data_IF_864324003850
#
_entry.id   IF_864324003850
#
_cell.length_a   1.000
_cell.length_b   1.000
_cell.length_c   1.000
_cell.angle_alpha   90.00
_cell.angle_beta   90.00
_cell.angle_gamma   90.00
#
_symmetry.space_group_name_H-M   'P 1'
#
loop_
_entity.id
_entity.type
_entity.pdbx_description
1 polymer ?
#
# COMPACT_ATOMS: atom_id res chain seq x y z
N UNK A 1 -5.23 11.76 5.21
CA UNK A 1 -4.19 12.14 4.09
C UNK A 1 -2.37 11.66 4.89
N UNK A 2 -2.14 10.41 5.02
CA UNK A 2 -1.32 9.70 5.59
C UNK A 2 -0.48 8.44 4.96
N UNK A 3 0.54 8.24 4.15
CA UNK A 3 0.70 7.15 3.78
C UNK A 3 2.11 6.91 5.04
N UNK A 4 1.77 5.14 5.16
CA UNK A 4 2.42 4.30 6.03
C UNK A 4 3.48 3.39 5.25
N UNK A 5 4.39 3.16 6.03
CA UNK A 5 5.22 2.12 5.73
C UNK A 5 5.16 1.19 6.63
N UNK A 6 5.12 0.07 6.72
CA UNK A 6 5.76 -0.61 7.91
C UNK A 6 7.05 -1.07 8.06
N UNK A 7 7.99 -2.00 8.85
CA UNK A 7 9.34 -1.78 8.92
C UNK A 7 9.27 -3.39 8.22
N UNK A 8 9.02 -4.14 7.70
CA UNK A 8 8.59 -6.03 7.64
C UNK A 8 9.98 -5.81 6.70
N UNK A 9 10.79 -7.07 6.67
CA UNK A 9 11.83 -7.56 6.03
C UNK A 9 11.63 -8.68 5.08
N UNK A 10 10.70 -8.84 5.09
CA UNK A 10 10.44 -10.48 4.26
C UNK A 10 11.13 -10.78 3.24
N UNK A 11 12.48 -11.49 3.04
CA UNK A 11 12.58 -11.91 2.24
C UNK A 11 12.43 -12.97 1.13
N UNK A 12 12.58 -12.19 0.02
CA UNK A 12 11.93 -12.98 -1.45
C UNK A 12 12.60 -12.61 -2.46
N UNK A 13 13.09 -13.63 -3.21
CA UNK A 13 13.81 -13.37 -4.90
C UNK A 13 14.97 -12.29 -4.50
N UNK A 14 15.50 -12.35 -3.28
CA UNK A 14 16.98 -11.87 -3.21
C UNK A 14 16.65 -10.04 -3.02
N UNK A 15 15.49 -9.94 -2.23
CA UNK A 15 15.09 -8.86 -1.77
C UNK A 15 14.58 -8.78 -0.51
N UNK A 16 14.49 -7.97 0.16
CA UNK A 16 13.81 -7.76 1.73
C UNK A 16 12.17 -6.69 1.07
N UNK A 17 11.35 -7.01 1.60
CA UNK A 17 10.23 -6.27 1.65
C UNK A 17 9.19 -5.89 2.44
N UNK A 18 8.54 -4.59 2.45
CA UNK A 18 7.95 -4.10 3.30
C UNK A 18 6.50 -3.66 2.54
N UNK A 19 5.83 -3.21 3.09
CA UNK A 19 4.21 -2.89 2.78
C UNK A 19 3.91 -1.51 3.14
N UNK A 20 3.58 -0.42 2.00
CA UNK A 20 2.76 0.81 1.74
C UNK A 20 1.38 0.54 1.43
N UNK A 21 0.73 1.36 2.70
CA UNK A 21 -0.48 1.99 2.81
C UNK A 21 -1.10 3.44 3.01
N UNK A 22 -2.37 3.49 2.39
CA UNK A 22 -2.53 4.91 3.23
C UNK A 22 -3.75 5.28 3.25
N UNK A 23 -4.81 6.28 3.35
CA UNK A 23 -6.26 6.30 4.37
C UNK A 23 -7.33 5.31 3.53
N UNK A 24 -6.72 6.09 2.13
CA UNK A 24 -7.40 5.71 1.12
C UNK A 24 -6.76 4.96 -0.22
N UNK A 25 -7.99 4.29 -1.10
CA UNK A 25 -6.95 3.82 -2.19
C UNK A 25 -6.36 4.76 -3.46
N UNK A 26 -7.28 5.65 -3.68
CA UNK A 26 -6.48 7.19 -4.29
C UNK A 26 -5.22 7.52 -4.05
N UNK A 27 -5.24 7.76 -2.91
CA UNK A 27 -4.06 8.68 -2.15
C UNK A 27 -3.13 7.26 -2.27
N UNK A 28 -2.88 6.33 -1.60
CA UNK A 28 -2.16 4.97 -1.89
C UNK A 28 -1.65 5.05 -3.56
N UNK A 29 -2.55 5.11 -4.54
CA UNK A 29 -1.92 4.81 -5.94
C UNK A 29 -1.36 6.46 -6.05
N UNK A 30 -1.41 7.57 -5.85
CA UNK A 30 -1.17 8.32 -6.46
C UNK A 30 0.58 8.79 -5.32
N UNK A 31 0.60 8.32 -4.35
CA UNK A 31 1.78 8.15 -3.69
C UNK A 31 2.70 7.16 -4.49
N UNK A 32 2.12 6.21 -4.79
CA UNK A 32 3.32 5.08 -5.83
C UNK A 32 3.48 5.68 -6.93
N UNK A 33 2.57 6.42 -7.38
CA UNK A 33 3.01 6.59 -9.17
C UNK A 33 4.32 8.12 -8.37
N UNK A 34 4.28 8.89 -7.43
CA UNK A 34 4.85 10.25 -7.07
C UNK A 34 5.74 9.58 -6.87
N UNK A 35 6.65 8.48 -6.07
CA UNK A 35 7.64 7.43 -5.97
C UNK A 35 8.29 6.63 -6.51
N UNK A 36 7.77 6.49 -8.32
CA UNK A 36 7.88 5.96 -8.85
C UNK A 36 7.74 4.49 -8.51
N UNK A 37 7.09 4.19 -7.68
CA UNK A 37 6.24 2.61 -6.97
C UNK A 37 5.75 1.75 -8.48
N UNK A 38 5.99 0.86 -9.05
CA UNK A 38 5.32 -0.02 -10.21
C UNK A 38 4.25 -0.32 -9.53
N UNK A 39 3.09 0.39 -10.59
CA UNK A 39 1.93 -0.67 -10.28
C UNK A 39 1.73 -1.93 -10.31
N UNK A 40 2.28 -2.51 -10.79
CA UNK A 40 2.34 -4.22 -10.32
C UNK A 40 3.01 -4.55 -9.12
N UNK A 41 3.50 -3.81 -8.54
CA UNK A 41 3.30 -4.20 -6.97
C UNK A 41 2.10 -3.65 -5.80
N UNK A 42 0.90 -3.21 -7.03
CA UNK A 42 0.07 -3.75 -6.14
C UNK A 42 -0.97 -4.68 -6.16
N UNK A 43 -1.20 -5.32 -4.82
CA UNK A 43 -1.81 -6.12 -4.40
C UNK A 43 -3.09 -6.39 -4.09
N UNK A 44 -3.81 -6.35 -5.28
CA UNK A 44 -5.06 -5.76 -4.78
C UNK A 44 -6.17 -7.64 -4.40
N UNK A 45 -5.48 -8.62 -4.54
CA UNK A 45 -6.00 -9.83 -4.22
C UNK A 45 -5.42 -10.39 -3.08
N UNK A 46 -4.65 -10.06 -2.25
CA UNK A 46 -3.93 -10.05 -0.74
C UNK A 46 -5.50 -9.88 0.22
N UNK A 47 -5.04 -10.29 1.40
CA UNK A 47 -5.89 -10.56 2.64
C UNK A 47 -6.58 -8.60 2.62
N UNK A 48 -5.58 -7.98 2.40
CA UNK A 48 -5.72 -6.71 2.10
C UNK A 48 -5.03 -6.34 0.77
N UNK A 49 -5.82 -5.34 0.29
CA UNK A 49 -4.44 -4.09 -0.73
C UNK A 49 -3.32 -3.36 -0.07
N UNK A 50 -2.59 -3.37 -0.42
CA UNK A 50 -1.17 -2.68 -0.71
C UNK A 50 -0.08 -3.08 -1.52
N UNK A 51 0.71 -1.97 -1.24
CA UNK A 51 2.12 -1.99 -1.93
C UNK A 51 2.89 -2.97 -1.70
N UNK A 52 3.54 -3.68 -2.42
CA UNK A 52 5.11 -4.18 -1.86
C UNK A 52 6.07 -3.39 -2.14
N UNK A 53 6.65 -2.88 -1.52
CA UNK A 53 7.81 -1.80 -1.65
C UNK A 53 9.09 -2.93 -0.89
N UNK A 54 10.52 -2.57 -2.02
CA UNK A 54 11.80 -3.21 -1.11
C UNK A 54 12.53 -2.08 -0.09
N UNK A 55 13.06 -2.01 0.98
CA UNK A 55 13.78 -1.59 2.02
C UNK A 55 14.08 -0.13 1.14
N UNK A 56 14.78 -0.45 -0.09
CA UNK A 56 15.03 0.88 -0.36
C UNK A 56 13.86 2.17 -1.46
N UNK A 57 13.05 1.58 -1.51
CA UNK A 57 11.93 2.36 -2.24
C UNK A 57 11.05 2.51 -1.08
N UNK A 58 11.17 2.25 0.27
CA UNK A 58 10.36 2.46 1.93
C UNK A 58 11.48 3.75 2.36
N UNK A 59 13.12 3.55 2.11
CA UNK A 59 13.66 4.65 2.08
C UNK A 59 12.91 5.80 1.52
N UNK A 60 13.11 5.76 0.33
CA UNK A 60 12.06 6.93 -0.53
C UNK A 60 10.78 6.96 -0.22
N UNK A 61 9.73 6.40 0.37
CA UNK A 61 8.53 6.75 0.97
C UNK A 61 8.60 7.70 2.15
N UNK A 62 9.57 7.49 3.13
CA UNK A 62 10.12 8.12 4.07
C UNK A 62 10.25 9.23 3.83
N UNK A 63 11.44 9.64 3.06
CA UNK A 63 11.83 10.71 2.30
C UNK A 63 10.55 11.75 1.50
N UNK A 64 10.00 10.90 1.38
CA UNK A 64 8.87 11.43 0.45
C UNK A 64 7.76 12.20 1.55
N UNK A 65 7.60 12.03 3.04
CA UNK A 65 6.94 11.75 4.03
C UNK A 65 5.71 11.38 3.97
N UNK A 66 6.16 9.56 4.02
CA UNK A 66 5.38 8.58 4.46
C UNK A 66 6.02 8.20 5.74
N UNK A 67 4.98 7.85 6.84
CA UNK A 67 5.06 7.40 8.13
C UNK A 67 5.32 6.22 8.38
N UNK A 68 6.58 5.99 9.26
CA UNK A 68 7.05 4.91 9.59
C UNK A 68 5.44 4.26 10.52
N UNK A 69 5.14 3.29 10.49
CA UNK A 69 3.95 2.36 10.80
C UNK A 69 4.10 1.37 11.39
N UNK A 70 3.96 0.92 12.44
CA UNK A 70 3.85 -0.15 13.28
C UNK A 70 2.70 -1.24 12.77
N UNK A 71 2.86 -2.61 12.83
CA UNK A 71 1.87 -3.51 12.60
C UNK A 71 -0.15 -3.15 13.07
N UNK A 72 0.08 -2.42 14.19
CA UNK A 72 -1.32 -1.85 14.44
C UNK A 72 -1.96 -1.20 13.60
N UNK A 73 -1.13 -0.04 13.13
CA UNK A 73 -1.29 0.90 12.28
C UNK A 73 -1.90 0.64 10.54
N UNK A 74 -1.07 -0.36 10.38
CA UNK A 74 -0.15 -1.19 9.20
C UNK A 74 -1.74 -1.55 8.99
N UNK A 75 -2.56 -2.76 9.91
CA UNK A 75 -3.55 -3.42 9.94
C UNK A 75 -5.06 -2.70 9.75
N UNK A 76 -5.34 -1.21 10.79
CA UNK A 76 -6.37 -0.73 10.67
C UNK A 76 -6.25 0.36 9.10
N UNK A 77 -5.49 0.37 8.15
CA UNK A 77 -5.18 1.08 7.27
C UNK A 77 -5.97 -0.15 6.75
N UNK A 78 -5.14 -0.71 6.27
CA UNK A 78 -5.59 -2.48 5.70
C UNK A 78 -6.71 -2.64 5.05
N UNK A 79 -7.59 -2.68 6.94
CA UNK A 79 -8.93 -2.94 6.96
C UNK A 79 -9.71 -2.04 5.96
N UNK A 80 -9.74 -0.18 6.21
CA UNK A 80 -10.37 0.42 5.44
C UNK A 80 -10.04 0.59 3.87
N UNK A 81 -9.14 0.18 3.44
CA UNK A 81 -8.64 -0.12 2.13
C UNK A 81 -9.61 -1.38 1.39
N UNK A 82 -9.55 -2.01 2.20
CA UNK A 82 -10.30 -3.53 2.11
C UNK A 82 -11.76 -3.35 1.23
N UNK A 83 -12.50 -2.12 2.74
CA UNK A 83 -13.81 -2.35 2.10
C UNK A 83 -13.70 -1.33 1.34
N UNK A 84 -13.36 -0.39 0.80
CA UNK A 84 -13.42 0.72 -0.28
C UNK A 84 -12.93 -0.31 -1.21
N UNK A 85 -11.61 -1.30 -1.33
CA UNK A 85 -11.54 -1.64 -2.88
C UNK A 85 -12.60 -2.45 -2.66
N UNK A 86 -13.30 -3.26 -2.34
CA UNK A 86 -15.00 -4.20 -2.40
C UNK A 86 -15.88 -3.11 -3.02
N UNK A 87 -16.17 -1.71 -2.31
CA UNK A 87 -16.98 -0.93 -3.04
C UNK A 87 -16.85 -0.40 -4.26
N UNK A 88 -15.34 -0.35 -4.78
CA UNK A 88 -15.31 0.06 -6.00
C UNK A 88 -15.51 -1.00 -7.03
N UNK A 89 -14.89 -2.42 -6.71
CA UNK A 89 -15.55 -3.43 -7.56
C UNK A 89 -16.99 -3.81 -7.51
N UNK A 90 -17.66 -3.51 -6.29
CA UNK A 90 -19.37 -3.50 -6.61
C UNK A 90 -19.77 -2.65 -7.94
N UNK A 91 -19.36 -1.44 -7.23
CA UNK A 91 -19.94 -0.41 -8.24
C UNK A 91 -19.58 -0.43 -9.87
N UNK A 92 -18.34 -0.86 -9.87
CA UNK A 92 -17.76 -1.53 -11.43
C UNK A 92 -18.72 -2.29 -11.75
N UNK A 93 -19.33 -3.66 -11.61
CA UNK A 93 -20.43 -4.65 -11.22
C UNK A 93 -21.45 -3.68 -11.32
N UNK A 94 -22.07 -3.30 -11.02
CA UNK A 94 -23.58 -2.96 -11.55
C UNK A 94 -23.85 -1.64 -12.80
N UNK A 95 -21.93 -0.94 -13.01
CA UNK A 95 -22.19 -0.38 -14.03
C UNK A 95 -21.96 -0.70 -15.26
N UNK A 96 -22.25 -2.48 -15.68
CA UNK A 96 -22.00 -3.13 -16.36
C UNK A 96 -23.19 -3.78 -16.74
#
# INVERSE_FOLDING_TARGET
>A
MAIYVDFMQIEFKGYKWCHMLADTLQELHDFAALIEVDKRLFHQNASYPHYDVTVQMRKTALEYGAIAADRKKIIECAKKLKVELNAQIARAKSSK
#
